data_IF_032197135490
#
_entry.id   IF_032197135490
#
_cell.length_a   1.000
_cell.length_b   1.000
_cell.length_c   1.000
_cell.angle_alpha   90.00
_cell.angle_beta   90.00
_cell.angle_gamma   90.00
#
_symmetry.space_group_name_H-M   'P 1'
#
loop_
_entity.id
_entity.type
_entity.pdbx_description
1 polymer ?
#
# COMPACT_ATOMS: atom_id res chain seq x y z
N UNK A 1 18.15 10.10 -15.44
CA UNK A 1 17.64 10.62 -14.38
C UNK A 1 17.48 9.61 -13.45
N UNK A 2 18.10 10.42 -11.84
CA UNK A 2 18.21 9.83 -10.35
C UNK A 2 17.17 9.18 -10.30
N UNK A 3 17.37 7.55 -9.78
CA UNK A 3 16.39 6.73 -9.12
C UNK A 3 15.42 7.75 -8.33
N UNK A 4 16.25 8.44 -7.15
CA UNK A 4 15.07 9.25 -5.90
C UNK A 4 14.12 9.72 -6.85
N UNK A 5 14.51 10.70 -7.98
CA UNK A 5 13.46 11.27 -8.71
C UNK A 5 12.55 10.79 -9.15
N UNK A 6 12.66 9.49 -9.65
CA UNK A 6 11.61 8.54 -10.26
C UNK A 6 10.35 8.57 -9.13
N UNK A 7 11.10 7.75 -7.56
CA UNK A 7 10.28 7.69 -6.83
C UNK A 7 9.38 8.73 -6.25
N UNK A 8 9.80 9.94 -6.14
CA UNK A 8 9.06 10.84 -5.85
C UNK A 8 8.36 11.71 -7.01
N UNK A 9 8.83 11.20 -8.15
CA UNK A 9 6.99 11.46 -9.27
C UNK A 9 6.44 10.17 -8.74
N UNK A 10 6.77 8.86 -8.68
CA UNK A 10 5.91 8.08 -8.19
C UNK A 10 4.79 8.00 -7.35
N UNK A 11 5.33 9.12 -6.51
CA UNK A 11 4.54 9.03 -5.01
C UNK A 11 3.55 10.21 -5.09
N UNK A 12 3.88 11.29 -6.01
CA UNK A 12 2.94 12.32 -6.37
C UNK A 12 2.19 11.71 -7.28
N UNK A 13 2.18 10.74 -8.09
CA UNK A 13 1.14 10.58 -9.13
C UNK A 13 -0.03 9.86 -8.05
N UNK A 14 0.81 8.95 -7.37
CA UNK A 14 -0.51 8.10 -6.30
C UNK A 14 -1.15 8.95 -5.35
N UNK A 15 -0.57 9.94 -4.89
CA UNK A 15 -1.37 10.95 -4.21
C UNK A 15 -2.40 11.77 -4.75
N UNK A 16 -2.12 11.98 -6.01
CA UNK A 16 -3.06 12.87 -6.72
C UNK A 16 -3.90 11.74 -7.43
N UNK A 17 -3.93 10.29 -8.17
CA UNK A 17 -4.56 9.76 -7.96
C UNK A 17 -5.73 9.39 -7.25
N UNK A 18 -4.96 8.94 -5.88
CA UNK A 18 -5.64 9.12 -4.64
C UNK A 18 -7.32 10.11 -4.33
N UNK A 19 -6.39 11.21 -4.38
CA UNK A 19 -7.48 12.16 -4.61
C UNK A 19 -8.67 12.07 -5.20
N UNK A 20 -8.07 12.05 -6.55
CA UNK A 20 -9.05 11.81 -7.28
C UNK A 20 -9.89 10.82 -7.12
N UNK A 21 -9.70 9.42 -6.67
CA UNK A 21 -10.35 8.87 -6.51
C UNK A 21 -11.49 8.66 -5.23
N UNK A 22 -10.88 9.73 -4.25
CA UNK A 22 -11.40 9.72 -2.84
C UNK A 22 -12.69 10.89 -3.24
N UNK A 23 -12.69 11.61 -4.51
CA UNK A 23 -14.25 12.20 -4.60
C UNK A 23 -14.53 11.62 -5.48
N UNK A 24 -14.25 11.25 -6.28
CA UNK A 24 -15.22 10.26 -7.09
C UNK A 24 -15.57 9.24 -7.33
N UNK A 25 -15.03 8.36 -6.47
CA UNK A 25 -15.32 7.01 -6.32
C UNK A 25 -15.67 6.92 -4.66
N UNK A 26 -16.74 7.35 -4.64
CA UNK A 26 -17.76 7.40 -3.04
C UNK A 26 -18.63 6.57 -3.04
N UNK A 27 -18.92 4.80 -3.96
CA UNK A 27 -19.26 3.83 -3.84
C UNK A 27 -20.16 3.28 -2.66
N UNK A 28 -19.53 3.46 -1.69
CA UNK A 28 -20.47 2.86 -0.72
C UNK A 28 -19.30 2.78 0.57
N UNK A 29 -20.00 3.10 1.88
CA UNK A 29 -19.95 3.15 3.09
C UNK A 29 -18.74 2.01 3.15
N UNK A 30 -19.28 1.09 3.02
CA UNK A 30 -18.48 -0.24 3.23
C UNK A 30 -16.62 -0.17 2.48
N UNK A 31 -16.91 0.43 1.23
CA UNK A 31 -15.64 -0.05 0.72
C UNK A 31 -14.72 0.94 0.40
N UNK A 32 -13.59 1.22 0.85
CA UNK A 32 -12.29 1.90 0.83
C UNK A 32 -11.25 1.11 0.00
N UNK A 33 -11.36 2.68 -1.15
CA UNK A 33 -10.47 2.46 -2.10
C UNK A 33 -9.14 2.83 -1.69
N UNK A 34 -7.78 2.35 -1.56
CA UNK A 34 -6.45 3.02 -1.50
C UNK A 34 -5.94 2.21 -2.71
N UNK A 35 -5.08 3.48 -3.25
CA UNK A 35 -4.13 3.21 -4.37
C UNK A 35 -2.99 3.29 -3.34
N UNK A 36 -2.51 4.00 -2.67
CA UNK A 36 -1.38 4.96 -1.94
C UNK A 36 -0.39 3.71 -1.19
N UNK A 37 -1.25 2.59 -0.53
CA UNK A 37 -0.25 1.79 -0.36
C UNK A 37 0.45 0.78 -1.09
N UNK A 38 0.25 0.54 -2.45
CA UNK A 38 1.21 0.44 -3.50
C UNK A 38 2.74 0.82 -3.47
N UNK A 39 2.24 2.52 -3.27
CA UNK A 39 3.39 2.94 -3.04
C UNK A 39 4.54 2.02 -2.18
N UNK A 40 4.54 2.02 -1.16
CA UNK A 40 5.25 1.15 0.31
C UNK A 40 5.43 0.19 0.01
N UNK A 41 4.71 -0.92 -1.06
CA UNK A 41 4.82 -2.37 -1.56
C UNK A 41 6.02 -1.74 -2.65
N UNK A 42 5.76 -1.14 -3.30
CA UNK A 42 6.82 -0.86 -4.91
C UNK A 42 8.18 -0.17 -4.17
N UNK A 43 8.60 0.42 -3.01
CA UNK A 43 9.79 0.24 -2.48
C UNK A 43 10.91 -0.49 -2.15
N UNK A 44 12.14 -0.46 -2.70
CA UNK A 44 13.10 -1.59 -2.95
C UNK A 44 13.30 -1.92 -1.52
N UNK A 45 13.78 -3.41 -1.28
CA UNK A 45 13.90 -3.47 -0.19
C UNK A 45 15.05 -3.21 0.63
N UNK A 46 16.15 -2.70 0.05
CA UNK A 46 17.56 -1.99 0.80
C UNK A 46 17.62 -1.11 1.53
N UNK A 47 15.80 -0.42 2.15
CA UNK A 47 16.16 0.89 3.05
C UNK A 47 16.18 0.20 4.35
N UNK A 48 16.50 1.06 5.50
CA UNK A 48 16.16 0.53 6.72
C UNK A 48 15.05 0.66 6.93
N UNK A 49 14.35 -0.20 7.98
CA UNK A 49 12.76 -0.33 8.60
C UNK A 49 12.69 0.88 9.03
N UNK A 50 13.14 1.74 9.40
CA UNK A 50 12.95 3.25 9.87
C UNK A 50 12.48 4.43 8.69
N UNK A 51 13.26 4.29 7.88
CA UNK A 51 13.14 4.93 6.98
C UNK A 51 11.65 4.75 5.89
N UNK A 52 10.96 3.24 5.73
CA UNK A 52 9.76 2.88 5.70
C UNK A 52 9.28 3.38 6.30
N UNK A 53 9.04 3.33 7.52
CA UNK A 53 7.92 3.98 8.19
C UNK A 53 7.56 5.50 8.19
N UNK A 54 9.08 5.90 7.91
CA UNK A 54 9.06 7.71 7.80
C UNK A 54 8.16 7.89 6.73
N UNK A 55 8.73 7.16 5.62
CA UNK A 55 7.70 7.07 4.23
C UNK A 55 6.62 7.19 4.49
N UNK A 56 6.58 5.98 4.95
CA UNK A 56 4.93 5.80 5.28
C UNK A 56 4.07 6.79 5.77
N UNK A 57 3.93 7.37 7.13
CA UNK A 57 3.91 8.27 7.77
C UNK A 57 3.89 9.59 6.71
N UNK A 58 4.54 9.71 6.37
CA UNK A 58 4.58 11.44 5.58
C UNK A 58 3.55 10.42 4.66
N UNK A 59 3.24 9.92 3.82
CA UNK A 59 2.69 9.58 2.55
C UNK A 59 1.00 8.97 3.21
N UNK A 60 0.80 8.89 4.48
CA UNK A 60 -0.18 8.26 5.23
C UNK A 60 -0.98 9.75 5.29
N UNK A 61 -0.04 10.84 6.00
CA UNK A 61 -0.34 12.05 6.34
C UNK A 61 -0.59 12.82 5.45
N UNK A 62 -0.08 13.18 4.17
CA UNK A 62 -0.76 13.43 3.35
C UNK A 62 -1.99 13.01 2.79
N UNK A 63 -2.12 12.29 2.40
CA UNK A 63 -3.32 11.25 2.13
C UNK A 63 -4.31 11.87 3.09
N UNK A 64 -4.61 11.83 4.13
CA UNK A 64 -5.28 11.96 5.95
C UNK A 64 -5.52 13.46 5.36
N UNK A 65 -5.07 14.44 5.16
CA UNK A 65 -4.77 15.65 4.77
C UNK A 65 -5.80 16.16 3.94
N UNK A 66 -5.47 15.26 2.91
CA UNK A 66 -5.55 15.95 1.56
C UNK A 66 -7.12 14.97 0.62
N UNK A 67 -7.52 13.89 1.18
CA UNK A 67 -8.40 12.73 1.13
C UNK A 67 -9.49 12.69 1.49
N UNK A 68 -9.09 12.17 2.97
CA UNK A 68 -9.84 11.43 4.28
C UNK A 68 -10.86 12.62 5.10
N UNK A 69 -10.08 13.90 5.16
CA UNK A 69 -10.18 14.80 6.89
C UNK A 69 -10.08 13.89 7.95
N UNK A 70 -9.62 12.60 8.14
CA UNK A 70 -9.24 12.02 9.59
C UNK A 70 -7.91 12.04 9.64
N UNK A 71 -7.24 13.27 9.95
CA UNK A 71 -5.91 12.97 10.61
C UNK A 71 -5.42 11.63 11.21
N UNK A 72 -4.38 10.90 10.66
CA UNK A 72 -3.43 9.98 11.35
C UNK A 72 -3.97 9.02 11.34
N UNK A 73 -4.89 8.48 10.52
CA UNK A 73 -5.73 7.18 9.78
C UNK A 73 -5.26 6.44 9.08
N UNK A 74 -4.78 6.92 8.15
CA UNK A 74 -4.38 6.36 6.72
C UNK A 74 -2.87 5.99 7.23
N UNK A 75 -1.81 6.96 8.10
CA UNK A 75 -1.09 7.01 8.65
C UNK A 75 0.01 6.49 9.16
N UNK A 76 -1.22 5.72 10.60
CA UNK A 76 -1.03 4.80 11.15
C UNK A 76 -1.43 3.50 10.62
N UNK A 77 -2.05 3.32 9.63
CA UNK A 77 -2.45 1.80 9.20
C UNK A 77 -1.22 1.78 7.70
N UNK A 78 -0.73 2.78 7.55
CA UNK A 78 1.00 2.81 6.59
C UNK A 78 1.82 2.31 7.30
N UNK A 79 1.95 3.13 8.65
CA UNK A 79 3.35 2.75 9.22
C UNK A 79 3.28 1.41 10.37
N UNK A 80 2.42 0.74 10.27
CA UNK A 80 2.21 -0.84 10.90
C UNK A 80 2.10 -1.69 9.06
N UNK A 81 1.72 -1.05 8.42
CA UNK A 81 2.40 -1.87 7.11
C UNK A 81 3.77 -1.97 7.00
N UNK A 82 4.15 -0.59 7.24
CA UNK A 82 5.64 -0.80 6.70
C UNK A 82 6.23 -1.15 7.69
N UNK A 83 5.93 -1.27 8.79
CA UNK A 83 6.98 -2.33 9.71
C UNK A 83 6.88 -3.54 10.05
N UNK A 84 5.38 -4.37 9.40
CA UNK A 84 5.53 -5.53 8.66
C UNK A 84 6.31 -5.76 7.21
N UNK A 85 6.82 -5.09 6.55
CA UNK A 85 6.99 -5.37 5.17
C UNK A 85 7.88 -6.08 5.12
N UNK A 86 9.02 -6.25 5.89
CA UNK A 86 10.43 -6.76 5.99
C UNK A 86 9.84 -8.47 6.27
N UNK A 87 9.08 -9.18 6.88
CA UNK A 87 8.47 -10.03 7.38
C UNK A 87 7.63 -10.51 6.35
N UNK A 88 6.49 -9.54 6.08
CA UNK A 88 6.37 -9.94 4.64
C UNK A 88 7.13 -10.76 3.37
N UNK A 89 7.92 -9.90 3.28
CA UNK A 89 9.45 -10.55 2.00
C UNK A 89 9.85 -11.61 2.54
N UNK A 90 10.14 -11.80 3.73
CA UNK A 90 11.19 -12.71 4.36
C UNK A 90 10.52 -14.22 3.92
N UNK A 91 8.95 -14.03 4.38
CA UNK A 91 7.98 -15.12 4.40
C UNK A 91 7.92 -15.92 3.21
N UNK A 92 7.52 -14.38 1.75
CA UNK A 92 6.98 -14.64 0.74
C UNK A 92 8.12 -14.97 -0.33
N UNK A 93 9.07 -14.41 -0.26
CA UNK A 93 10.81 -14.41 -1.30
C UNK A 93 11.27 -15.32 -0.69
N UNK A 94 11.88 -16.05 -1.63
CA UNK A 94 13.60 -16.63 -1.33
C UNK A 94 14.47 -16.08 -1.61
N UNK A 95 15.25 -16.10 -1.69
CA UNK A 95 16.75 -15.55 -0.91
C UNK A 95 17.62 -14.20 -2.48
N UNK A 96 17.20 -15.91 -3.29
CA UNK A 96 17.96 -14.96 -4.65
C UNK A 96 16.98 -13.97 -4.69
N UNK A 97 15.62 -14.09 -4.88
CA UNK A 97 14.44 -12.98 -4.93
C UNK A 97 14.79 -11.60 -4.38
N UNK A 98 15.24 -11.68 -2.95
CA UNK A 98 15.23 -10.96 -1.82
C UNK A 98 16.67 -9.82 -2.27
N UNK A 99 17.46 -10.71 -2.65
CA UNK A 99 18.68 -10.19 -3.21
C UNK A 99 18.28 -8.85 -4.91
N UNK A 100 17.66 -9.83 -5.34
CA UNK A 100 17.25 -8.87 -6.62
C UNK A 100 16.27 -7.88 -6.34
N UNK A 101 15.56 -8.01 -5.15
CA UNK A 101 14.60 -6.97 -4.42
C UNK A 101 15.60 -5.88 -4.04
N UNK A 102 16.39 -5.93 -3.32
CA UNK A 102 17.22 -4.90 -2.88
C UNK A 102 17.63 -3.47 -3.60
N UNK A 103 17.62 -3.54 -4.77
CA UNK A 103 17.55 -2.31 -5.81
C UNK A 103 16.41 -2.28 -6.91
N UNK A 104 15.88 -3.02 -6.92
CA UNK A 104 15.03 -2.42 -7.48
C UNK A 104 13.37 -2.97 -6.91
N UNK A 105 12.36 -2.22 -7.45
CA UNK A 105 11.21 -2.48 -6.89
C UNK A 105 10.32 -3.58 -7.15
N UNK A 106 9.79 -3.88 -6.48
CA UNK A 106 8.93 -4.75 -6.24
C UNK A 106 7.88 -4.99 -7.05
N UNK A 107 7.89 -5.42 -8.21
CA UNK A 107 7.06 -5.48 -9.92
C UNK A 107 6.66 -7.01 -10.15
N UNK A 108 6.00 -6.86 -11.04
CA UNK A 108 5.51 -8.31 -11.84
C UNK A 108 7.07 -8.98 -12.73
N UNK A 109 8.05 -7.67 -12.60
CA UNK A 109 9.24 -8.05 -13.70
C UNK A 109 10.06 -8.58 -12.91
N UNK A 110 10.55 -8.23 -11.57
CA UNK A 110 11.04 -8.37 -10.25
C UNK A 110 11.01 -9.93 -9.27
N UNK A 111 10.02 -10.01 -9.58
CA UNK A 111 8.74 -10.93 -8.50
C UNK A 111 7.92 -11.74 -9.69
N UNK A 112 7.99 -13.00 -9.43
CA UNK A 112 7.14 -14.11 -9.42
C UNK A 112 5.45 -13.64 -9.61
N UNK A 113 4.68 -13.07 -10.32
CA UNK A 113 3.16 -13.33 -10.55
C UNK A 113 2.51 -13.85 -8.83
N UNK A 114 2.33 -14.84 -8.81
CA UNK A 114 2.04 -15.46 -7.05
C UNK A 114 2.36 -15.05 -6.16
N UNK A 115 3.35 -14.83 -6.31
CA UNK A 115 4.53 -14.21 -5.17
C UNK A 115 4.17 -12.91 -4.39
N UNK A 116 4.15 -11.84 -6.04
CA UNK A 116 3.47 -10.43 -5.78
C UNK A 116 2.43 -10.55 -5.63
N UNK A 117 1.54 -11.64 -5.98
CA UNK A 117 -0.47 -11.44 -5.59
C UNK A 117 -0.13 -11.49 -4.04
N UNK A 118 0.39 -12.58 -3.11
CA UNK A 118 0.65 -12.98 -1.74
C UNK A 118 1.13 -11.66 -1.15
N UNK A 119 2.19 -11.26 -1.52
CA UNK A 119 2.93 -9.91 -0.74
C UNK A 119 1.61 -9.02 -0.96
N UNK A 120 0.60 -8.33 -1.77
CA UNK A 120 0.29 -7.74 -2.08
C UNK A 120 -1.15 -8.14 -0.79
N UNK A 121 -1.38 -8.96 -1.36
CA UNK A 121 -2.63 -9.45 -0.57
C UNK A 121 -2.24 -9.41 1.48
N UNK A 122 -1.41 -10.16 2.18
CA UNK A 122 -0.09 -9.94 3.05
C UNK A 122 -0.81 -8.54 3.29
N UNK A 123 0.31 -7.70 2.21
CA UNK A 123 0.29 -5.71 3.17
C UNK A 123 -1.19 -5.51 3.10
N UNK A 124 -1.84 -5.62 2.40
CA UNK A 124 -3.09 -4.99 2.50
C UNK A 124 -4.06 -5.18 3.24
N UNK A 125 -4.20 -6.68 3.41
CA UNK A 125 -4.68 -7.29 5.49
C UNK A 125 -4.50 -6.67 6.26
N UNK A 126 -3.03 -6.54 6.40
CA UNK A 126 -2.30 -5.78 7.30
C UNK A 126 -2.76 -4.10 7.61
N UNK A 127 -2.53 -3.39 6.80
CA UNK A 127 -2.98 -1.88 6.19
C UNK A 127 -4.54 -1.98 6.56
N UNK A 128 -5.27 -2.65 5.70
CA UNK A 128 -6.68 -2.74 6.46
C UNK A 128 -7.60 -2.94 8.08
N UNK A 129 -6.52 -3.96 8.40
CA UNK A 129 -7.11 -4.65 9.65
C UNK A 129 -6.59 -3.35 10.84
N UNK A 130 -5.66 -2.47 10.74
CA UNK A 130 -5.52 -1.36 11.13
C UNK A 130 -6.34 -0.32 11.43
N UNK A 131 -6.40 0.15 9.75
CA UNK A 131 -7.40 1.04 9.31
C UNK A 131 -8.80 0.81 10.01
N UNK A 132 -9.34 -0.09 9.62
CA UNK A 132 -10.80 -0.81 9.95
C UNK A 132 -11.42 -0.75 11.73
N UNK A 133 -10.14 -1.12 12.10
CA UNK A 133 -10.07 -0.90 13.49
C UNK A 133 -10.11 0.31 14.37
N UNK A 134 -9.83 1.49 13.48
CA UNK A 134 -9.60 2.93 13.86
C UNK A 134 -10.56 3.25 13.60
N UNK A 135 -11.05 3.20 12.42
CA UNK A 135 -12.02 3.58 11.99
C UNK A 135 -13.45 3.33 12.67
N UNK A 136 -13.61 2.13 12.86
CA UNK A 136 -14.86 1.55 13.77
C UNK A 136 -15.05 1.79 15.53
N UNK A 137 -13.32 1.91 15.82
CA UNK A 137 -13.32 2.26 17.48
C UNK A 137 -14.74 2.68 18.09
N UNK A 138 -15.40 3.53 17.47
CA UNK A 138 -17.28 3.93 18.25
C UNK A 138 -17.70 3.23 17.89
N UNK A 139 -18.28 2.43 16.83
CA UNK A 139 -19.34 1.61 16.20
C UNK A 139 -19.13 -0.32 15.89
N UNK A 140 -18.38 -0.51 17.25
CA UNK A 140 -17.88 -2.09 17.12
C UNK A 140 -18.49 -2.89 17.05
N UNK A 141 -19.03 -2.91 15.73
CA UNK A 141 -19.52 -4.64 15.40
C UNK A 141 -18.28 -5.59 14.75
N UNK A 142 -18.51 -6.83 15.54
CA UNK A 142 -17.41 -7.68 15.08
C UNK A 142 -17.57 -8.25 13.79
N UNK A 143 -18.56 -8.46 13.35
CA UNK A 143 -19.18 -9.29 12.05
C UNK A 143 -18.54 -8.46 10.78
N UNK A 144 -19.54 -7.09 11.53
CA UNK A 144 -19.57 -6.30 10.14
C UNK A 144 -17.78 -5.75 9.93
N UNK A 145 -17.23 -5.35 10.71
CA UNK A 145 -15.98 -5.27 11.08
C UNK A 145 -15.02 -6.21 9.85
N UNK A 146 -14.89 -7.44 10.30
CA UNK A 146 -14.36 -8.66 9.60
C UNK A 146 -14.46 -9.00 8.11
N UNK A 147 -16.41 -8.45 7.80
CA UNK A 147 -16.50 -8.42 6.27
C UNK A 147 -16.24 -7.09 5.53
N UNK A 148 -16.09 -5.86 6.36
CA UNK A 148 -15.39 -4.70 5.85
C UNK A 148 -13.89 -4.87 5.46
N UNK A 149 -12.84 -5.64 6.50
CA UNK A 149 -11.60 -5.79 6.56
C UNK A 149 -12.04 -6.66 4.95
N UNK A 150 -12.39 -8.18 4.81
CA UNK A 150 -12.34 -8.58 3.84
C UNK A 150 -12.45 -8.58 2.56
N UNK A 151 -13.73 -7.44 2.48
CA UNK A 151 -13.80 -7.01 1.11
C UNK A 151 -13.32 -5.85 0.74
N UNK A 152 -12.54 -5.00 1.40
CA UNK A 152 -11.14 -3.95 0.93
C UNK A 152 -9.80 -4.38 0.35
N UNK A 153 -9.80 -5.45 1.43
CA UNK A 153 -8.50 -6.03 1.18
C UNK A 153 -8.79 -6.82 0.02
N UNK A 154 -9.81 -7.47 -0.45
CA UNK A 154 -9.88 -8.49 -1.95
C UNK A 154 -9.99 -7.36 -3.28
N UNK A 155 -11.01 -6.32 -3.07
CA UNK A 155 -11.01 -5.30 -4.19
C UNK A 155 -9.55 -4.51 -4.43
N UNK A 156 -8.84 -4.16 -3.21
CA UNK A 156 -8.02 -3.24 -3.24
C UNK A 156 -6.56 -3.94 -3.69
N UNK A 157 -6.34 -5.60 -3.38
CA UNK A 157 -5.51 -6.15 -4.21
C UNK A 157 -6.01 -6.27 -5.69
N UNK A 158 -6.71 -6.51 -6.00
CA UNK A 158 -6.94 -6.49 -7.63
C UNK A 158 -6.52 -5.01 -8.39
N UNK A 159 -6.94 -3.96 -7.42
CA UNK A 159 -6.72 -2.91 -8.15
C UNK A 159 -5.35 -2.67 -7.90
N UNK A 160 -4.70 -2.66 -6.91
CA UNK A 160 -3.23 -2.57 -6.77
C UNK A 160 -2.70 -3.57 -7.12
N UNK A 161 -2.77 -4.88 -8.26
CA UNK A 161 -1.80 -5.33 -8.54
C UNK A 161 -2.00 -5.13 -10.12
N UNK A 162 -3.28 -4.24 -10.98
CA UNK A 162 -3.71 -4.09 -11.82
C UNK A 162 -2.55 -2.66 -12.07
N UNK A 163 -2.60 -1.63 -10.80
CA UNK A 163 -2.06 -0.90 -10.90
C UNK A 163 -0.15 -0.98 -10.86
N UNK A 164 0.06 -1.95 -10.22
CA UNK A 164 1.21 -2.34 -10.50
C UNK A 164 1.58 -2.90 -11.55
N UNK A 165 1.27 -3.39 -12.63
CA UNK A 165 1.18 -4.13 -13.88
C UNK A 165 1.20 -2.67 -15.18
N UNK A 166 0.09 -1.51 -14.64
CA UNK A 166 0.40 -1.00 -15.77
C UNK A 166 1.57 0.65 -15.10
N UNK A 167 1.30 0.74 -14.04
CA UNK A 167 2.12 1.69 -13.41
C UNK A 167 3.74 1.43 -13.97
N UNK A 168 4.25 0.36 -13.86
CA UNK A 168 5.62 -0.27 -14.14
C UNK A 168 5.99 -0.51 -15.31
N UNK A 169 5.34 -0.49 -15.85
CA UNK A 169 5.32 -0.91 -17.88
C UNK A 169 5.68 0.94 -18.45
N UNK A 170 5.20 1.99 -17.66
CA UNK A 170 5.07 3.07 -18.37
C UNK A 170 6.32 4.11 -17.75
N UNK A 171 6.70 4.27 -16.06
CA UNK A 171 6.95 4.99 -15.49
C UNK A 171 8.69 4.62 -15.46
N UNK A 172 9.04 3.73 -14.82
CA UNK A 172 10.28 2.87 -14.98
C UNK A 172 11.00 2.20 -16.02
N UNK A 173 10.36 2.32 -16.96
CA UNK A 173 11.09 2.06 -17.97
C UNK A 173 12.48 3.23 -18.10
#
# INVERSE_FOLDING_TARGET
MNIQFKYITLGAIIIFCQILLSEYVNIWPILYIAIFPLFVILLPANLNRAMYMIIAFLLGLCVDITADGVIGLNAAALVAMAYFRDFVLKLTLTKGNLESAENLPISARTVEIPKLITINLLMLAIFFTVYVLLDSAATFSPLYTILKIALCTAVNCILNLLCNIVLLEKILR
#
